data_IF_304622698143
#
_entry.id   IF_304622698143
#
_cell.length_a   1.000
_cell.length_b   1.000
_cell.length_c   1.000
_cell.angle_alpha   90.00
_cell.angle_beta   90.00
_cell.angle_gamma   90.00
#
_symmetry.space_group_name_H-M   'P 1'
#
loop_
_entity.id
_entity.type
_entity.pdbx_description
1 polymer ?
#
# COMPACT_ATOMS: atom_id res chain seq x y z
N UNK A 1 -72.48 -46.23 -15.31
CA UNK A 1 -70.95 -46.54 -15.92
C UNK A 1 -70.34 -45.04 -15.94
N UNK A 2 -69.34 -44.63 -15.50
CA UNK A 2 -69.10 -43.17 -15.67
C UNK A 2 -67.71 -43.48 -15.32
N UNK A 3 -66.82 -43.24 -16.58
CA UNK A 3 -64.87 -43.33 -16.55
C UNK A 3 -64.84 -42.22 -16.28
N UNK A 4 -63.86 -41.86 -15.14
CA UNK A 4 -63.05 -40.76 -15.16
C UNK A 4 -61.57 -40.74 -15.74
N UNK A 5 -61.28 -39.70 -16.46
CA UNK A 5 -60.06 -39.88 -17.08
C UNK A 5 -59.07 -38.87 -16.80
N UNK A 6 -58.24 -39.09 -15.67
CA UNK A 6 -57.52 -38.76 -15.00
C UNK A 6 -55.98 -37.89 -16.38
N UNK A 7 -56.20 -36.89 -16.29
CA UNK A 7 -54.87 -36.09 -17.08
C UNK A 7 -53.81 -35.65 -16.30
N UNK A 8 -52.90 -36.75 -16.29
CA UNK A 8 -51.70 -36.13 -16.52
C UNK A 8 -50.59 -34.77 -16.64
N UNK A 9 -50.43 -33.88 -15.70
CA UNK A 9 -49.69 -32.90 -15.99
C UNK A 9 -48.65 -32.97 -15.57
N UNK A 10 -47.31 -32.60 -16.48
CA UNK A 10 -46.09 -32.95 -16.54
C UNK A 10 -45.74 -31.75 -16.36
N UNK A 11 -44.87 -30.87 -15.16
CA UNK A 11 -44.40 -30.09 -14.72
C UNK A 11 -42.72 -30.26 -15.62
N UNK A 12 -42.73 -29.76 -16.52
CA UNK A 12 -41.24 -29.31 -17.00
C UNK A 12 -40.25 -28.17 -16.50
N UNK A 13 -39.75 -28.93 -15.55
CA UNK A 13 -38.65 -28.08 -14.92
C UNK A 13 -37.52 -27.50 -15.72
N UNK A 14 -37.76 -26.13 -15.75
CA UNK A 14 -37.00 -25.66 -16.51
C UNK A 14 -35.48 -24.88 -15.81
N UNK A 15 -34.21 -25.61 -15.89
CA UNK A 15 -32.90 -25.62 -14.86
C UNK A 15 -32.53 -24.37 -16.33
N UNK A 16 -32.41 -23.04 -15.78
CA UNK A 16 -31.67 -21.91 -16.18
C UNK A 16 -30.13 -22.21 -15.39
N UNK A 17 -29.36 -22.68 -16.41
CA UNK A 17 -28.57 -22.38 -15.85
C UNK A 17 -27.61 -21.24 -16.07
N UNK A 18 -27.20 -20.61 -14.97
CA UNK A 18 -26.32 -19.34 -14.99
C UNK A 18 -25.21 -19.41 -15.59
N UNK A 19 -24.93 -19.19 -16.29
CA UNK A 19 -23.26 -18.97 -17.07
C UNK A 19 -22.85 -17.47 -16.09
N UNK A 20 -22.01 -17.89 -15.29
CA UNK A 20 -21.09 -16.99 -14.52
C UNK A 20 -20.19 -16.46 -15.77
N UNK A 21 -20.11 -15.71 -16.45
CA UNK A 21 -19.29 -14.94 -16.96
C UNK A 21 -17.69 -14.64 -16.01
N UNK A 22 -17.44 -15.42 -16.20
CA UNK A 22 -15.96 -14.81 -15.38
C UNK A 22 -15.04 -13.89 -16.25
N UNK A 23 -15.48 -12.54 -16.33
CA UNK A 23 -14.41 -11.63 -16.79
C UNK A 23 -12.82 -12.03 -16.65
N UNK A 24 -11.59 -11.14 -17.29
CA UNK A 24 -10.57 -11.31 -17.25
C UNK A 24 -10.30 -10.46 -16.18
N UNK A 25 -9.54 -11.05 -14.76
CA UNK A 25 -9.53 -10.44 -13.72
C UNK A 25 -8.33 -9.71 -14.09
N UNK A 26 -8.63 -8.11 -14.04
CA UNK A 26 -7.88 -7.50 -14.34
C UNK A 26 -6.42 -7.48 -12.90
N UNK A 27 -5.29 -7.48 -13.37
CA UNK A 27 -4.48 -7.44 -12.58
C UNK A 27 -4.71 -6.06 -11.96
N UNK A 28 -4.29 -6.12 -10.61
CA UNK A 28 -4.15 -4.96 -9.63
C UNK A 28 -2.83 -4.15 -9.56
N UNK A 29 -2.57 -2.73 -9.32
CA UNK A 29 -0.97 -2.12 -9.44
C UNK A 29 -1.18 -2.70 -7.74
N UNK A 30 0.37 -2.91 -7.58
CA UNK A 30 0.98 -3.43 -5.75
C UNK A 30 1.83 -3.00 -5.93
N UNK A 31 2.00 -2.44 -4.98
CA UNK A 31 3.91 -2.26 -4.18
C UNK A 31 4.48 -3.27 -3.84
N UNK A 32 5.75 -4.33 -4.41
CA UNK A 32 6.27 -4.84 -3.95
C UNK A 32 7.56 -4.57 -3.49
N UNK A 33 8.01 -5.31 -2.67
CA UNK A 33 8.99 -5.28 -1.16
C UNK A 33 10.03 -6.35 -1.44
N UNK A 34 11.01 -6.18 -2.16
CA UNK A 34 11.88 -7.64 -2.27
C UNK A 34 13.32 -6.72 -2.21
N UNK A 35 14.18 -7.91 -1.68
CA UNK A 35 15.83 -8.07 -1.58
C UNK A 35 16.12 -8.41 -3.09
N UNK A 36 17.64 -8.82 -2.84
CA UNK A 36 18.07 -8.94 -4.45
C UNK A 36 17.67 -10.47 -4.61
N UNK A 37 16.98 -11.23 -3.55
CA UNK A 37 17.26 -12.88 -3.52
C UNK A 37 15.86 -13.38 -3.18
N UNK A 38 14.94 -12.03 -2.82
CA UNK A 38 13.47 -12.62 -2.38
C UNK A 38 12.38 -11.64 -1.82
N UNK A 39 11.22 -11.88 -2.73
CA UNK A 39 9.91 -11.44 -2.18
C UNK A 39 9.81 -10.84 -0.97
N UNK A 40 9.63 -9.76 -0.21
CA UNK A 40 9.22 -9.69 1.27
C UNK A 40 7.67 -9.71 1.26
N UNK A 41 7.03 -9.42 0.46
CA UNK A 41 5.86 -9.11 0.84
C UNK A 41 5.09 -8.00 -0.49
N UNK A 42 3.63 -8.07 -0.44
CA UNK A 42 2.94 -7.02 -1.62
C UNK A 42 1.75 -5.84 -0.69
N UNK A 43 1.80 -5.21 -0.91
CA UNK A 43 0.45 -4.51 -0.94
C UNK A 43 0.10 -3.67 -2.27
N UNK A 44 -1.97 -3.59 -1.53
CA UNK A 44 -2.15 -3.58 -3.19
C UNK A 44 -1.92 -1.95 -2.76
N UNK A 45 -1.87 -1.41 -4.40
CA UNK A 45 -1.64 0.08 -4.22
C UNK A 45 -2.61 0.47 -5.20
N UNK A 46 -3.62 0.91 -5.14
CA UNK A 46 -4.50 1.19 -6.67
C UNK A 46 -4.20 2.85 -6.51
N UNK A 47 -4.62 3.86 -7.69
CA UNK A 47 -4.82 4.83 -7.95
C UNK A 47 -5.63 5.76 -6.62
N UNK A 48 -4.45 6.99 -5.71
CA UNK A 48 -5.33 7.28 -4.75
C UNK A 48 -5.31 6.67 -3.21
N UNK A 49 -4.82 5.69 -3.34
CA UNK A 49 -4.36 4.84 -2.31
C UNK A 49 -3.22 5.39 -1.79
N UNK A 50 -3.05 5.46 -0.11
CA UNK A 50 -1.41 5.90 -0.13
C UNK A 50 -1.04 4.51 0.71
N UNK A 51 0.14 4.72 0.57
CA UNK A 51 1.13 3.39 1.65
C UNK A 51 2.34 4.35 2.38
N UNK A 52 2.16 4.39 3.38
CA UNK A 52 3.37 4.60 4.96
C UNK A 52 4.31 4.01 4.74
N UNK A 53 5.73 4.37 4.41
CA UNK A 53 6.72 4.23 5.18
C UNK A 53 7.10 4.24 6.30
N UNK A 54 6.77 4.07 7.91
CA UNK A 54 7.55 4.57 9.08
C UNK A 54 8.06 3.70 9.96
N UNK A 55 8.91 4.78 10.84
CA UNK A 55 10.35 4.27 11.25
C UNK A 55 10.74 5.14 12.62
N UNK A 56 11.63 5.04 13.26
CA UNK A 56 11.55 5.97 14.64
C UNK A 56 13.11 6.76 14.08
N UNK A 57 13.64 7.33 14.45
CA UNK A 57 14.70 8.18 13.86
C UNK A 57 16.12 7.54 14.49
N UNK A 58 17.04 7.19 14.03
CA UNK A 58 18.11 6.36 14.66
C UNK A 58 18.34 7.24 15.58
N UNK A 59 18.76 8.51 16.04
CA UNK A 59 19.93 9.06 16.87
C UNK A 59 18.76 9.47 17.86
N UNK A 60 17.61 10.32 17.41
CA UNK A 60 16.54 10.82 18.32
C UNK A 60 15.82 9.99 18.84
N UNK A 61 15.14 8.64 17.91
CA UNK A 61 14.15 7.89 18.77
C UNK A 61 12.53 8.21 17.99
N UNK A 62 12.42 9.20 17.32
CA UNK A 62 11.48 10.18 16.88
C UNK A 62 10.96 9.63 15.86
N UNK A 63 9.12 9.58 15.99
CA UNK A 63 8.87 9.23 14.83
C UNK A 63 8.99 9.86 13.50
N UNK A 64 8.82 9.13 12.01
CA UNK A 64 9.15 9.34 11.21
C UNK A 64 8.47 8.65 10.24
N UNK A 65 7.54 9.31 9.33
CA UNK A 65 6.78 8.28 8.22
C UNK A 65 6.95 9.31 6.89
N UNK A 66 7.47 8.91 5.74
CA UNK A 66 7.23 9.26 4.43
C UNK A 66 5.69 8.08 3.79
N UNK A 67 5.14 9.00 3.02
CA UNK A 67 3.92 8.78 2.78
C UNK A 67 3.60 8.70 1.47
N UNK A 68 3.24 7.81 0.53
CA UNK A 68 3.44 7.95 -0.92
C UNK A 68 1.67 7.93 -1.46
N UNK A 69 1.67 7.83 -2.58
CA UNK A 69 0.38 7.45 -3.65
C UNK A 69 1.14 7.32 -5.02
N UNK A 70 0.06 6.06 -5.41
CA UNK A 70 -0.24 6.09 -6.77
C UNK A 70 -0.82 7.02 -7.57
N UNK A 71 -0.03 8.19 -7.77
CA UNK A 71 -0.65 9.01 -9.05
C UNK A 71 -0.36 8.98 -11.04
N UNK A 72 -1.22 8.10 -11.21
CA UNK A 72 -1.63 7.38 -12.57
C UNK A 72 -0.21 6.64 -12.98
N UNK A 73 0.08 5.82 -12.16
CA UNK A 73 1.34 4.33 -12.19
C UNK A 73 2.98 5.49 -11.83
N UNK A 74 2.54 6.51 -11.40
CA UNK A 74 3.55 7.20 -10.59
C UNK A 74 3.66 6.77 -9.28
N UNK A 75 4.55 6.48 -8.80
CA UNK A 75 4.92 5.84 -7.33
C UNK A 75 5.33 7.39 -6.95
N UNK A 76 4.89 8.35 -6.05
CA UNK A 76 4.88 9.68 -5.67
C UNK A 76 4.75 9.86 -4.40
N UNK A 77 5.68 10.47 -3.46
CA UNK A 77 5.97 10.95 -2.16
C UNK A 77 4.87 12.79 -2.20
N UNK A 78 3.86 12.51 -1.49
CA UNK A 78 2.40 12.97 -1.00
C UNK A 78 3.07 14.03 -0.10
N UNK A 79 3.32 13.62 1.12
CA UNK A 79 3.84 13.88 2.53
C UNK A 79 4.69 13.32 3.37
N UNK A 80 5.40 14.03 4.47
CA UNK A 80 6.13 13.95 5.39
C UNK A 80 6.21 14.01 6.92
N UNK A 81 6.31 13.24 7.63
CA UNK A 81 5.82 13.10 9.00
C UNK A 81 7.06 13.18 9.77
N UNK A 82 7.40 14.77 10.58
CA UNK A 82 8.58 14.26 11.74
C UNK A 82 8.00 14.91 13.32
N UNK A 83 8.52 13.99 14.11
CA UNK A 83 8.45 13.93 15.44
C UNK A 83 9.05 14.98 15.85
N UNK A 84 10.29 15.78 15.68
CA UNK A 84 10.87 16.99 15.59
C UNK A 84 11.56 17.61 14.74
N UNK A 85 12.36 18.75 15.05
CA UNK A 85 13.23 19.27 13.55
C UNK A 85 14.42 19.06 13.91
N UNK A 86 15.03 18.71 15.19
CA UNK A 86 16.42 17.65 15.08
C UNK A 86 16.80 16.59 14.53
N UNK A 87 15.95 15.64 14.26
CA UNK A 87 16.24 14.77 12.90
C UNK A 87 16.94 15.54 11.40
N UNK A 88 16.85 16.71 11.64
CA UNK A 88 16.93 17.34 10.30
C UNK A 88 16.31 16.98 9.11
N UNK A 89 15.65 15.61 8.74
CA UNK A 89 14.83 15.43 7.87
C UNK A 89 13.88 16.45 6.89
N UNK A 90 14.00 17.34 6.86
CA UNK A 90 12.42 17.90 6.03
C UNK A 90 12.43 19.41 5.82
N UNK A 91 13.13 20.50 6.32
CA UNK A 91 13.19 21.44 6.03
C UNK A 91 14.21 22.03 4.35
N UNK A 92 13.52 21.52 3.78
CA UNK A 92 13.83 22.12 2.27
C UNK A 92 13.02 23.27 1.04
N UNK A 93 13.63 24.54 1.48
CA UNK A 93 12.56 25.71 0.98
C UNK A 93 12.26 25.03 -0.08
N UNK A 94 10.58 25.64 -0.33
CA UNK A 94 9.91 24.95 -0.99
C UNK A 94 9.41 24.07 -1.67
N UNK A 95 9.94 22.92 -0.72
CA UNK A 95 9.39 21.13 -0.48
C UNK A 95 8.06 21.63 0.18
N UNK A 96 6.95 21.44 -0.37
CA UNK A 96 5.36 21.49 0.34
C UNK A 96 5.47 22.26 1.57
N UNK A 97 3.94 22.06 2.17
CA UNK A 97 3.58 22.94 3.42
C UNK A 97 3.68 22.23 4.59
N UNK A 98 4.45 23.53 5.42
CA UNK A 98 4.63 22.94 6.91
C UNK A 98 3.16 22.68 7.81
N UNK A 99 2.65 21.84 8.79
CA UNK A 99 1.34 21.67 9.19
C UNK A 99 1.58 21.14 10.44
N UNK A 100 1.08 21.56 12.09
CA UNK A 100 1.31 20.92 13.38
C UNK A 100 0.70 19.46 13.07
N UNK A 101 1.26 18.67 13.56
CA UNK A 101 0.40 17.83 13.84
C UNK A 101 -0.38 17.43 15.24
N UNK A 102 -1.58 16.60 15.29
CA UNK A 102 -2.59 16.54 16.54
C UNK A 102 -1.80 16.03 17.59
N UNK A 103 -1.04 14.87 17.64
CA UNK A 103 0.07 13.90 17.97
C UNK A 103 1.48 14.73 18.43
N UNK A 104 1.71 15.86 18.48
CA UNK A 104 3.31 16.11 18.32
C UNK A 104 3.89 16.00 17.29
N UNK A 105 4.70 17.11 16.73
CA UNK A 105 5.34 16.96 15.76
C UNK A 105 4.72 17.69 14.35
N UNK A 106 4.87 17.61 13.30
CA UNK A 106 4.89 18.03 11.84
C UNK A 106 4.46 17.44 11.06
N UNK A 107 3.65 17.85 9.97
CA UNK A 107 3.61 17.26 8.85
C UNK A 107 4.30 18.13 7.78
N UNK A 108 5.12 17.73 6.53
CA UNK A 108 5.39 18.34 5.39
C UNK A 108 4.22 17.84 4.35
N UNK A 109 3.39 18.55 3.80
CA UNK A 109 2.34 18.47 3.02
C UNK A 109 2.50 18.89 1.81
N UNK A 110 1.67 18.72 0.33
CA UNK A 110 1.97 19.30 -0.79
C UNK A 110 3.09 18.86 -1.47
N UNK A 111 3.91 18.18 -1.09
CA UNK A 111 4.76 16.87 -1.41
C UNK A 111 4.36 16.32 -2.98
N UNK A 112 5.13 16.70 -3.62
CA UNK A 112 4.76 16.24 -5.45
C UNK A 112 6.08 15.13 -6.27
N UNK A 113 6.71 14.82 -4.73
CA UNK A 113 8.01 14.34 -5.59
C UNK A 113 7.97 12.91 -6.23
N UNK A 114 7.82 13.02 -7.12
CA UNK A 114 8.01 11.80 -7.87
C UNK A 114 9.61 10.48 -7.59
N UNK A 115 9.07 9.21 -7.48
CA UNK A 115 9.79 8.40 -7.27
C UNK A 115 10.75 8.02 -8.46
N UNK A 116 12.17 8.35 -8.82
CA UNK A 116 12.57 7.37 -9.75
C UNK A 116 12.41 6.10 -10.42
N UNK A 117 11.92 5.60 -11.81
CA UNK A 117 11.76 4.25 -12.25
C UNK A 117 10.45 3.57 -11.13
N UNK A 118 9.65 4.45 -10.32
CA UNK A 118 8.67 4.08 -9.55
C UNK A 118 9.74 2.97 -8.57
N UNK A 119 10.62 3.31 -8.17
CA UNK A 119 11.28 2.43 -7.30
C UNK A 119 12.60 2.86 -6.14
N UNK A 120 12.21 2.61 -5.06
CA UNK A 120 12.88 3.21 -3.80
C UNK A 120 13.60 2.06 -3.34
N UNK A 121 15.00 2.45 -3.42
CA UNK A 121 15.87 1.83 -2.32
C UNK A 121 15.93 1.96 -0.83
N UNK A 122 15.74 1.02 0.04
CA UNK A 122 15.89 1.16 1.53
C UNK A 122 16.93 0.45 2.01
N UNK A 123 17.60 1.09 2.90
CA UNK A 123 18.51 0.06 4.41
C UNK A 123 17.47 0.12 5.26
N UNK A 124 17.25 -1.12 5.53
CA UNK A 124 16.26 -1.75 6.75
C UNK A 124 16.97 -1.06 7.49
N UNK A 125 16.73 -0.98 9.23
CA UNK A 125 17.15 -0.74 10.21
C UNK A 125 17.18 -1.75 10.96
N UNK A 126 17.96 -1.93 12.06
CA UNK A 126 17.47 -3.14 13.58
C UNK A 126 16.04 -2.69 14.42
N UNK A 127 15.58 -3.44 14.40
CA UNK A 127 14.34 -3.72 15.23
C UNK A 127 14.03 -2.25 16.09
N UNK A 128 14.77 -1.49 16.48
CA UNK A 128 14.98 -0.57 17.31
C UNK A 128 14.29 0.61 16.34
N UNK A 129 14.49 0.87 14.83
CA UNK A 129 14.46 1.35 14.23
C UNK A 129 13.30 1.47 13.60
N UNK A 130 12.47 0.02 13.33
CA UNK A 130 11.15 -0.32 13.55
C UNK A 130 10.67 0.14 11.75
N UNK A 131 11.03 0.29 10.80
CA UNK A 131 10.85 0.20 9.33
C UNK A 131 9.52 -0.88 9.60
N UNK A 132 8.54 0.03 9.21
CA UNK A 132 7.17 -0.71 8.62
C UNK A 132 6.78 -0.53 7.07
N UNK A 133 5.68 -0.66 6.74
CA UNK A 133 4.78 -0.01 5.43
C UNK A 133 3.58 -0.45 6.30
N UNK A 134 2.82 0.78 6.24
CA UNK A 134 1.43 0.65 6.18
C UNK A 134 0.55 1.21 5.53
N UNK A 135 -0.38 0.79 5.28
CA UNK A 135 -1.86 0.61 4.50
C UNK A 135 -2.99 0.25 4.38
N UNK A 136 -4.03 0.99 4.71
CA UNK A 136 -5.64 0.74 4.86
C UNK A 136 -5.77 -0.79 5.88
N UNK A 137 -5.43 -0.70 7.05
CA UNK A 137 -4.94 -1.79 8.42
C UNK A 137 -3.85 -2.91 8.08
N UNK A 138 -3.41 -2.97 7.03
CA UNK A 138 -2.02 -4.14 6.36
C UNK A 138 -0.86 -3.44 6.66
N UNK A 139 0.16 -3.97 7.23
CA UNK A 139 1.69 -3.68 7.36
C UNK A 139 2.38 -4.83 7.29
N UNK A 140 3.92 -4.41 6.55
CA UNK A 140 4.83 -5.60 6.30
C UNK A 140 5.95 -4.77 7.74
N UNK A 141 6.22 -5.72 8.47
CA UNK A 141 6.90 -5.17 9.29
C UNK A 141 8.65 -5.60 8.80
N UNK A 142 9.57 -4.73 8.49
CA UNK A 142 10.18 -5.08 7.92
C UNK A 142 11.70 -4.96 8.60
N UNK A 143 11.34 -4.47 9.73
CA UNK A 143 12.75 -4.50 10.45
C UNK A 143 12.52 -6.04 11.48
N UNK A 144 11.51 -7.03 10.98
CA UNK A 144 11.76 -7.86 11.95
C UNK A 144 11.74 -9.08 10.87
N UNK A 145 11.40 -8.50 9.44
CA UNK A 145 11.62 -9.76 8.34
C UNK A 145 12.85 -9.70 7.61
N UNK A 146 13.64 -8.64 7.64
CA UNK A 146 14.75 -8.41 7.31
C UNK A 146 15.33 -6.92 7.11
N UNK A 147 15.71 -7.35 9.07
CA UNK A 147 16.75 -6.40 9.19
C UNK A 147 18.24 -6.01 8.62
N UNK A 148 18.82 -5.12 8.71
CA UNK A 148 20.19 -4.03 8.23
C UNK A 148 20.29 -4.78 6.75
N UNK A 149 19.31 -4.88 6.06
CA UNK A 149 19.26 -5.63 4.54
C UNK A 149 18.77 -4.26 3.54
N UNK A 150 19.65 -4.69 2.48
CA UNK A 150 18.57 -3.48 1.72
C UNK A 150 18.11 -4.30 0.74
N UNK A 151 16.70 -3.36 0.80
CA UNK A 151 15.78 -4.12 0.21
C UNK A 151 15.26 -2.74 -0.83
N UNK A 152 14.22 -2.98 -1.99
CA UNK A 152 13.22 -2.25 -2.83
C UNK A 152 12.63 -2.35 -3.22
N UNK A 153 11.80 -1.34 -2.76
CA UNK A 153 9.44 -0.83 -3.01
C UNK A 153 9.56 -0.86 -4.20
N UNK A 154 8.93 -1.09 -4.73
CA UNK A 154 8.52 -0.89 -6.70
C UNK A 154 7.30 -1.20 -6.86
N UNK A 155 6.86 0.19 -7.09
CA UNK A 155 5.20 -0.01 -7.32
C UNK A 155 5.02 -0.67 -8.91
N UNK A 156 4.39 -1.44 -8.97
CA UNK A 156 4.20 -3.00 -10.20
C UNK A 156 3.09 -2.03 -10.80
N UNK A 157 2.66 -1.50 -12.21
CA UNK A 157 1.29 -1.27 -12.73
C UNK A 157 1.01 -2.82 -12.80
N UNK A 158 -0.32 -2.76 -13.39
CA UNK A 158 -1.08 -3.96 -14.22
C UNK A 158 0.05 -4.51 -15.57
#
# INVERSE_FOLDING_TARGET
MITTNAGRHGCAALLCAALFAGGPAMAQPVLVVETTDALLGEMPFQPGAEICLRWNHSVTGGAVADCFENVAGQLTLTRSYLHDFAAGLGEVAGRGQIAPAATGGYWITEIAERVPDNSLGLRVGPAAVNHRLTSAGQAIALSQIAPDTAVRLTLRPD
#
